data_IF_613487524673
#
_entry.id   IF_613487524673
#
_cell.length_a   1.000
_cell.length_b   1.000
_cell.length_c   1.000
_cell.angle_alpha   90.00
_cell.angle_beta   90.00
_cell.angle_gamma   90.00
#
_symmetry.space_group_name_H-M   'P 1'
#
loop_
_entity.id
_entity.type
_entity.pdbx_description
1 polymer ?
#
# COMPACT_ATOMS: atom_id res chain seq x y z
N UNK A 1 32.17 17.66 1.20
CA UNK A 1 31.50 16.75 1.90
C UNK A 1 30.01 17.13 1.65
N UNK A 2 29.03 16.93 0.53
CA UNK A 2 27.86 17.71 0.15
C UNK A 2 26.76 16.23 0.98
N UNK A 3 26.69 17.14 1.73
CA UNK A 3 24.92 16.19 2.74
C UNK A 3 23.70 16.04 1.34
N UNK A 4 23.73 15.11 0.93
CA UNK A 4 22.44 14.77 0.14
C UNK A 4 20.86 15.16 1.29
N UNK A 5 20.21 16.03 0.77
CA UNK A 5 19.08 16.18 1.90
C UNK A 5 17.91 15.51 1.13
N UNK A 6 17.80 13.98 0.99
CA UNK A 6 16.79 13.15 1.02
C UNK A 6 15.73 13.07 1.95
N UNK A 7 14.65 13.71 2.04
CA UNK A 7 13.46 13.64 3.37
C UNK A 7 13.69 11.89 3.52
N UNK A 8 14.39 11.91 4.46
CA UNK A 8 14.57 10.87 4.82
C UNK A 8 13.63 10.06 6.06
N UNK A 9 12.53 9.13 5.89
CA UNK A 9 10.85 8.58 6.67
C UNK A 9 11.79 8.33 7.66
N UNK A 10 11.48 8.72 9.09
CA UNK A 10 11.27 8.00 10.30
C UNK A 10 10.84 6.47 10.17
N UNK A 11 12.00 5.70 10.40
CA UNK A 11 11.21 3.97 11.26
C UNK A 11 9.99 4.31 11.91
N UNK A 12 10.02 5.28 12.95
CA UNK A 12 8.91 5.50 13.88
C UNK A 12 7.46 6.02 12.66
N UNK A 13 7.54 6.81 11.70
CA UNK A 13 6.89 7.22 10.86
C UNK A 13 6.08 5.88 9.67
N UNK A 14 7.37 5.19 9.75
CA UNK A 14 7.30 4.18 8.82
C UNK A 14 6.27 2.66 9.73
N UNK A 15 6.68 2.94 10.60
CA UNK A 15 5.49 1.58 11.65
C UNK A 15 4.04 2.23 11.90
N UNK A 16 3.71 3.45 12.13
CA UNK A 16 2.59 4.23 11.73
C UNK A 16 1.65 3.88 10.58
N UNK A 17 2.90 3.18 9.08
CA UNK A 17 1.91 2.88 8.43
C UNK A 17 0.80 1.53 8.28
N UNK A 18 1.54 1.14 10.04
CA UNK A 18 0.81 -0.53 10.37
C UNK A 18 -0.22 -0.30 11.31
N UNK A 19 -1.44 0.25 11.72
CA UNK A 19 -2.22 0.48 13.05
C UNK A 19 -2.11 -0.85 14.04
N UNK A 20 -2.19 -1.81 13.48
CA UNK A 20 -2.25 -3.35 14.05
C UNK A 20 -1.06 -3.21 15.61
N UNK A 21 -0.12 -2.56 14.51
CA UNK A 21 1.71 -2.61 15.69
C UNK A 21 1.48 -1.61 16.71
N UNK A 22 0.07 -0.63 16.75
CA UNK A 22 0.01 0.15 17.44
C UNK A 22 0.04 -0.44 19.00
N UNK A 23 -0.55 -1.71 18.99
CA UNK A 23 -1.29 -2.10 20.11
C UNK A 23 -0.72 -4.08 20.37
N UNK A 24 0.05 -4.22 19.10
CA UNK A 24 0.72 -5.42 19.51
C UNK A 24 2.06 -5.66 19.14
N UNK A 25 2.52 -6.95 19.66
CA UNK A 25 4.26 -7.32 19.04
C UNK A 25 3.61 -8.09 18.22
N UNK A 26 4.14 -7.98 16.79
CA UNK A 26 3.97 -8.80 15.76
C UNK A 26 5.39 -9.80 15.51
N UNK A 27 5.02 -11.03 15.52
CA UNK A 27 6.17 -11.61 15.13
C UNK A 27 5.84 -12.72 14.31
N UNK A 28 5.45 -12.77 13.18
CA UNK A 28 4.68 -13.72 12.60
C UNK A 28 4.53 -12.62 10.88
N UNK A 29 5.49 -12.23 10.69
CA UNK A 29 5.73 -11.83 9.64
C UNK A 29 6.31 -12.33 8.76
N UNK A 30 7.15 -13.47 8.46
CA UNK A 30 6.96 -14.39 7.46
C UNK A 30 6.19 -15.26 7.47
N UNK A 31 5.31 -15.04 7.66
CA UNK A 31 3.81 -16.12 7.15
C UNK A 31 2.85 -15.17 6.41
N UNK A 32 2.62 -13.86 7.36
CA UNK A 32 1.82 -12.19 6.69
C UNK A 32 2.04 -11.70 7.36
N UNK A 33 2.30 -10.62 6.38
CA UNK A 33 2.52 -8.91 6.85
C UNK A 33 1.20 -8.31 7.73
N UNK A 34 1.77 -7.75 9.02
CA UNK A 34 0.32 -6.67 9.15
C UNK A 34 -0.08 -6.03 8.04
N UNK A 35 -1.49 -5.46 8.20
CA UNK A 35 -2.29 -4.74 7.08
C UNK A 35 -2.03 -3.33 7.00
N UNK A 36 -1.14 -2.76 5.99
CA UNK A 36 -0.88 -1.51 5.73
C UNK A 36 -1.96 -0.69 5.55
N UNK A 37 -2.38 0.46 6.21
CA UNK A 37 -3.11 1.68 6.12
C UNK A 37 -3.82 1.97 4.79
N UNK A 38 -3.19 1.95 3.80
CA UNK A 38 -3.72 2.20 2.32
C UNK A 38 -4.54 0.95 1.79
N UNK A 39 -4.33 -0.25 1.92
CA UNK A 39 -4.80 -1.13 1.65
C UNK A 39 -6.09 -1.05 1.67
N UNK A 40 -6.82 -0.86 2.58
CA UNK A 40 -8.30 -1.20 2.59
C UNK A 40 -8.85 -0.20 1.33
N UNK A 41 -8.30 0.99 1.44
CA UNK A 41 -8.68 2.06 -0.03
C UNK A 41 -8.36 1.43 -1.21
N UNK A 42 -6.90 1.27 -1.15
CA UNK A 42 -6.57 0.17 -2.39
C UNK A 42 -7.29 -0.89 -3.16
N UNK A 43 -8.54 -1.03 -2.02
CA UNK A 43 -9.15 -2.62 -2.31
C UNK A 43 -10.83 -2.16 -2.81
N UNK A 44 -10.79 -1.28 -2.01
CA UNK A 44 -12.31 -0.94 -2.36
C UNK A 44 -12.28 -0.37 -3.91
N UNK A 45 -11.18 0.58 -3.85
CA UNK A 45 -10.85 1.03 -5.75
C UNK A 45 -10.86 0.22 -6.93
N UNK A 46 -10.32 -1.45 -5.97
CA UNK A 46 -10.38 -2.43 -7.23
C UNK A 46 -11.38 -2.70 -7.40
N UNK A 47 -12.10 -2.70 -6.33
CA UNK A 47 -13.43 -3.18 -6.14
C UNK A 47 -14.81 -2.29 -7.35
N UNK A 48 -14.67 -1.35 -6.68
CA UNK A 48 -15.66 -0.20 -7.04
C UNK A 48 -15.16 0.00 -8.93
N UNK A 49 -13.88 0.01 -9.31
CA UNK A 49 -13.52 -0.38 -11.10
C UNK A 49 -13.78 -1.40 -11.43
N UNK A 50 -13.68 -2.89 -11.08
CA UNK A 50 -14.48 -4.17 -10.84
C UNK A 50 -16.12 -4.24 -11.60
N UNK A 51 -16.30 -3.53 -10.79
CA UNK A 51 -17.86 -2.93 -10.74
C UNK A 51 -18.62 -2.29 -12.01
N UNK A 52 -18.20 -1.21 -11.92
CA UNK A 52 -18.51 -0.25 -12.78
C UNK A 52 -17.91 -0.79 -14.45
N UNK A 53 -16.74 -1.14 -14.20
CA UNK A 53 -15.90 -1.29 -15.90
C UNK A 53 -15.80 -2.23 -16.17
N UNK A 54 -15.99 -3.60 -15.88
CA UNK A 54 -15.53 -5.02 -15.71
C UNK A 54 -14.25 -4.99 -16.37
N UNK A 55 -14.32 -5.81 -17.26
CA UNK A 55 -12.72 -6.24 -18.31
C UNK A 55 -11.87 -4.72 -18.86
N UNK A 56 -12.86 -3.62 -18.49
CA UNK A 56 -12.56 -2.41 -18.96
C UNK A 56 -11.48 -1.70 -18.27
N UNK A 57 -11.66 -1.93 -16.81
CA UNK A 57 -10.98 -1.26 -15.65
C UNK A 57 -9.34 -2.15 -16.21
N UNK A 58 -9.06 -3.03 -16.71
CA UNK A 58 -7.56 -3.42 -16.67
C UNK A 58 -6.84 -3.39 -18.14
N UNK A 59 -7.78 -2.55 -18.90
CA UNK A 59 -7.36 -2.28 -20.47
C UNK A 59 -7.40 -1.02 -20.80
N UNK A 60 -7.79 -0.14 -19.99
CA UNK A 60 -8.13 1.26 -20.46
C UNK A 60 -6.95 2.03 -19.41
N UNK A 61 -6.73 3.25 -19.59
CA UNK A 61 -6.18 4.41 -19.11
C UNK A 61 -4.41 3.45 -18.57
N UNK A 62 -3.83 3.02 -19.90
CA UNK A 62 -2.80 2.69 -19.95
C UNK A 62 -2.61 0.75 -19.73
N UNK A 63 -3.41 0.33 -19.10
CA UNK A 63 -3.42 -1.14 -18.94
C UNK A 63 -3.22 -1.02 -17.66
N UNK A 64 -3.60 -2.61 -17.03
CA UNK A 64 -3.05 -2.89 -15.37
C UNK A 64 -1.78 -2.77 -14.93
N UNK A 65 -1.14 -3.19 -16.36
CA UNK A 65 0.54 -2.93 -15.88
C UNK A 65 1.14 -1.14 -15.68
N UNK A 66 0.43 -0.07 -15.62
CA UNK A 66 0.78 1.11 -15.25
C UNK A 66 0.58 1.34 -13.72
N UNK A 67 -1.03 -0.16 -13.33
CA UNK A 67 -0.90 0.44 -11.49
C UNK A 67 -0.01 0.66 -10.66
N UNK A 68 0.28 1.33 -10.04
CA UNK A 68 1.44 1.00 -8.92
C UNK A 68 0.76 -0.53 -8.21
N UNK A 69 2.46 -1.15 -8.06
CA UNK A 69 2.75 -2.32 -7.31
C UNK A 69 3.01 -2.35 -5.54
#
# INVERSE_FOLDING_TARGET
MTTDTASTRTWSSWRDEFPSLAHTVYMNSNSLGPMPRGVRNELAEFADQWENRGVRAWLDDGGWWWWPV
#
